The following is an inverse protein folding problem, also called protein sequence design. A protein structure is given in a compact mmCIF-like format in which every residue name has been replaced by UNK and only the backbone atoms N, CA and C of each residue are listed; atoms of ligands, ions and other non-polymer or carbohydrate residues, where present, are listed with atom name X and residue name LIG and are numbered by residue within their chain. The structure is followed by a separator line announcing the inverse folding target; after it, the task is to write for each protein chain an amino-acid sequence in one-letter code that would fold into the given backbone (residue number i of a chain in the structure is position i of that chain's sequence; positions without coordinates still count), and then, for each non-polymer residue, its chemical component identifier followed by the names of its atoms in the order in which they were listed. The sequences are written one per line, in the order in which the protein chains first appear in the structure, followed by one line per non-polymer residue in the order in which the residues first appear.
data_IF_674807236342
#
_entry.id   IF_674807236342
#
_cell.length_a   1.000
_cell.length_b   1.000
_cell.length_c   1.000
_cell.angle_alpha   90.00
_cell.angle_beta   90.00
_cell.angle_gamma   90.00
#
_symmetry.space_group_name_H-M   'P 1'
#
loop_
_entity.id
_entity.type
_entity.pdbx_description
1 polymer ?
#
# COMPACT_ATOMS: atom_id res chain seq x y z
N UNK A 1 -13.71 0.70 17.89
CA UNK A 1 -11.88 0.47 17.76
C UNK A 1 -11.81 1.96 17.39
N UNK A 2 -11.78 2.61 16.18
CA UNK A 2 -11.05 3.98 16.03
C UNK A 2 -11.59 5.24 17.46
N UNK A 3 -13.02 4.81 18.01
CA UNK A 3 -13.06 5.94 19.48
C UNK A 3 -12.40 5.57 20.47
N UNK A 4 -12.19 4.30 20.31
CA UNK A 4 -11.51 3.50 21.86
C UNK A 4 -10.13 3.91 21.78
N UNK A 5 -9.57 3.91 20.75
CA UNK A 5 -7.62 3.49 20.20
C UNK A 5 -7.35 4.75 19.40
N UNK A 6 -7.36 6.09 19.40
CA UNK A 6 -6.92 7.24 19.02
C UNK A 6 -5.28 7.04 17.96
N UNK A 7 -4.54 6.46 18.47
CA UNK A 7 -3.60 6.18 17.87
C UNK A 7 -3.71 5.47 16.82
N UNK A 8 -4.41 4.48 16.75
CA UNK A 8 -4.42 3.60 15.00
C UNK A 8 -4.72 3.86 13.87
N UNK A 9 -3.91 3.85 13.09
CA UNK A 9 -4.27 4.60 11.64
C UNK A 9 -5.14 3.48 10.57
N UNK A 10 -5.62 3.54 9.68
CA UNK A 10 -5.96 2.70 8.71
C UNK A 10 -4.93 3.20 7.17
N UNK A 11 -4.61 2.09 6.52
CA UNK A 11 -4.65 2.21 5.43
C UNK A 11 -5.61 1.73 4.14
N UNK A 12 -5.43 2.31 3.01
CA UNK A 12 -6.87 1.70 2.34
C UNK A 12 -5.62 1.02 1.22
N UNK A 13 -4.96 0.51 1.32
CA UNK A 13 -4.60 -0.54 0.64
C UNK A 13 -5.03 -1.73 -0.21
N UNK A 14 -5.03 -1.83 -1.44
CA UNK A 14 -6.74 -1.67 -2.20
C UNK A 14 -6.76 -3.42 -2.17
N UNK A 15 -7.46 -4.10 -1.59
CA UNK A 15 -7.87 -5.26 -1.96
C UNK A 15 -9.66 -4.87 -2.74
N UNK A 16 -9.56 -5.37 -3.86
CA UNK A 16 -11.32 -4.81 -5.20
C UNK A 16 -12.32 -5.17 -3.99
N UNK A 17 -12.49 -6.33 -3.30
CA UNK A 17 -13.86 -6.43 -2.40
C UNK A 17 -13.82 -5.08 -1.62
N UNK A 18 -12.74 -4.61 -0.86
CA UNK A 18 -13.09 -3.29 0.08
C UNK A 18 -13.96 -2.31 -0.49
N UNK A 19 -13.23 -2.04 -2.08
CA UNK A 19 -13.84 -1.02 -2.54
C UNK A 19 -15.00 -1.31 -2.66
N UNK A 20 -15.57 -2.40 -3.32
CA UNK A 20 -16.95 -2.75 -3.86
C UNK A 20 -17.54 -2.74 -2.64
N UNK A 21 -17.52 -2.97 -1.74
CA UNK A 21 -18.22 -3.38 0.04
C UNK A 21 -18.63 -1.78 0.20
N UNK A 22 -17.44 -0.60 0.42
CA UNK A 22 -17.89 0.30 0.27
C UNK A 22 -18.57 1.12 -0.24
N UNK A 23 -19.25 0.71 -1.58
CA UNK A 23 -20.17 1.19 -2.36
C UNK A 23 -21.26 1.22 -2.54
N UNK A 24 -21.30 0.28 -1.59
CA UNK A 24 -22.67 -0.70 -1.40
C UNK A 24 -23.35 0.53 -0.25
N UNK A 25 -22.63 1.62 0.48
CA UNK A 25 -23.10 2.47 1.25
C UNK A 25 -22.49 4.03 1.11
N UNK A 26 -22.66 4.37 -0.09
CA UNK A 26 -21.54 5.04 -0.59
C UNK A 26 -21.48 6.58 0.20
N UNK A 27 -22.66 6.81 0.54
CA UNK A 27 -22.72 7.97 1.38
C UNK A 27 -22.55 7.98 2.94
N UNK A 28 -22.67 6.82 3.89
CA UNK A 28 -22.03 6.07 5.17
C UNK A 28 -20.52 5.88 4.56
N UNK A 29 -19.88 5.49 3.80
CA UNK A 29 -17.98 5.54 2.94
C UNK A 29 -18.08 6.64 3.60
N UNK A 30 -18.68 7.50 2.67
CA UNK A 30 -17.91 9.11 2.46
C UNK A 30 -18.23 9.80 4.02
N UNK A 31 -18.82 9.87 4.48
CA UNK A 31 -19.09 9.90 6.03
C UNK A 31 -17.93 9.55 7.04
N UNK A 32 -17.88 8.30 6.96
CA UNK A 32 -16.93 7.59 7.58
C UNK A 32 -15.03 8.27 7.16
N UNK A 33 -15.06 8.51 5.90
CA UNK A 33 -13.61 9.09 5.18
C UNK A 33 -13.87 10.31 5.80
N UNK A 34 -14.84 11.42 5.57
CA UNK A 34 -14.54 12.94 6.21
C UNK A 34 -14.24 12.44 7.86
N UNK A 35 -15.23 11.80 8.76
CA UNK A 35 -14.65 11.43 10.11
C UNK A 35 -13.63 11.61 10.27
N UNK A 36 -12.61 10.34 9.95
CA UNK A 36 -11.93 9.76 10.01
C UNK A 36 -10.72 10.29 9.22
N UNK A 37 -10.79 10.90 8.29
CA UNK A 37 -9.37 11.62 7.41
C UNK A 37 -8.45 11.83 7.74
N UNK A 38 -8.16 12.01 9.31
CA UNK A 38 -6.62 12.33 9.64
C UNK A 38 -5.77 11.10 9.88
N UNK A 39 -6.74 9.66 9.98
CA UNK A 39 -6.67 9.02 10.20
C UNK A 39 -6.17 7.55 9.04
N UNK A 40 -6.19 7.71 7.40
CA UNK A 40 -6.36 7.10 6.43
C UNK A 40 -5.58 7.61 5.88
N UNK A 41 -4.74 6.45 5.19
CA UNK A 41 -3.50 6.37 4.52
C UNK A 41 -3.76 5.30 3.40
N UNK A 42 -3.63 5.92 2.34
CA UNK A 42 -3.10 5.56 0.88
C UNK A 42 -1.64 4.97 0.86
N UNK A 43 -1.93 3.97 0.22
CA UNK A 43 -0.83 2.88 -0.33
C UNK A 43 -1.71 1.92 -1.70
N UNK A 44 -1.02 1.39 -2.18
CA UNK A 44 -1.02 0.49 -3.57
C UNK A 44 -0.66 -0.87 -3.67
N UNK A 45 0.02 -1.04 -2.37
CA UNK A 45 0.22 -2.48 -2.16
C UNK A 45 0.93 -3.49 -3.24
N UNK A 46 1.67 -2.68 -3.61
CA UNK A 46 2.94 -3.26 -4.84
C UNK A 46 3.65 -3.93 -4.15
N UNK A 47 4.37 -5.27 -4.80
CA UNK A 47 5.60 -5.76 -4.62
C UNK A 47 6.71 -5.46 -6.20
N UNK A 48 7.48 -5.07 -5.48
CA UNK A 48 8.44 -5.19 -6.51
C UNK A 48 9.32 -6.55 -6.63
N UNK A 49 9.37 -7.37 -8.46
CA UNK A 49 10.09 -8.25 -8.34
C UNK A 49 11.31 -8.52 -8.59
N UNK A 50 12.29 -9.39 -9.00
CA UNK A 50 13.41 -9.67 -9.11
C UNK A 50 13.47 -9.00 -11.21
N UNK A 51 11.91 -9.35 -11.77
CA UNK A 51 11.77 -8.98 -13.24
C UNK A 51 11.31 -8.02 -13.32
N UNK A 52 11.21 -6.72 -12.52
CA UNK A 52 10.89 -5.57 -11.88
C UNK A 52 9.60 -5.08 -11.86
N UNK A 53 9.05 -4.04 -12.47
CA UNK A 53 7.60 -3.34 -11.51
C UNK A 53 6.60 -3.65 -12.91
N UNK A 54 5.49 -4.18 -12.18
CA UNK A 54 4.45 -4.17 -13.58
C UNK A 54 3.75 -2.35 -13.92
N UNK A 55 4.74 -2.12 -14.14
CA UNK A 55 3.85 -0.41 -13.89
C UNK A 55 2.60 -0.27 -14.26
N UNK A 56 1.92 -0.86 -15.30
CA UNK A 56 0.75 -0.60 -16.00
C UNK A 56 -0.57 -1.19 -14.84
N UNK A 57 -0.30 -2.23 -14.45
CA UNK A 57 -1.02 -2.90 -13.52
C UNK A 57 -0.81 -2.23 -12.11
N UNK A 58 0.20 -1.41 -11.85
CA UNK A 58 0.19 0.08 -10.56
C UNK A 58 -1.02 1.20 -10.70
N UNK A 59 -0.32 1.93 -11.96
CA UNK A 59 -1.05 2.89 -12.68
C UNK A 59 -2.34 2.61 -12.78
N UNK A 60 -2.67 1.21 -13.02
CA UNK A 60 -4.50 0.88 -13.47
C UNK A 60 -5.19 0.93 -11.99
N UNK A 61 -4.48 0.31 -11.08
CA UNK A 61 -4.79 0.16 -9.47
C UNK A 61 -5.03 1.48 -9.03
N UNK A 62 -4.14 2.64 -9.23
CA UNK A 62 -3.88 3.79 -8.50
C UNK A 62 -5.11 5.00 -8.94
N UNK A 63 -5.33 4.63 -10.22
CA UNK A 63 -6.27 5.32 -11.01
C UNK A 63 -7.45 4.89 -10.73
N UNK A 64 -8.17 3.27 -10.52
CA UNK A 64 -9.03 2.87 -9.53
C UNK A 64 -9.27 3.42 -8.08
N UNK A 65 -8.18 3.38 -7.37
CA UNK A 65 -8.53 3.84 -6.19
C UNK A 65 -9.08 5.16 -5.83
N UNK A 66 -8.02 6.38 -7.10
CA UNK A 66 -8.24 7.36 -7.09
C UNK A 66 -10.04 7.90 -7.68
N UNK A 67 -10.21 7.45 -8.95
CA UNK A 67 -11.82 7.29 -9.66
C UNK A 67 -12.63 6.86 -8.58
N UNK A 68 -12.50 6.03 -7.18
CA UNK A 68 -13.15 6.05 -6.26
C UNK A 68 -13.39 6.86 -5.32
N UNK A 69 -12.45 7.39 -4.51
CA UNK A 69 -12.22 8.69 -4.09
C UNK A 69 -12.33 10.24 -4.28
N UNK A 70 -12.31 10.49 -5.90
CA UNK A 70 -12.36 11.83 -6.48
C UNK A 70 -13.77 11.72 -6.76
N UNK A 71 -14.37 11.34 -7.24
CA UNK A 71 -15.91 10.88 -8.17
C UNK A 71 -16.79 10.49 -7.70
N UNK A 72 -18.10 10.94 -8.10
CA UNK A 72 -19.30 10.22 -8.00
C UNK A 72 -19.70 9.31 -8.49
N UNK A 73 -18.92 8.65 -9.62
CA UNK A 73 -19.30 7.76 -10.63
C UNK A 73 -19.41 6.86 -10.62
N UNK A 74 -20.48 5.85 -11.52
CA UNK A 74 -20.29 4.81 -11.05
C UNK A 74 -19.55 4.17 -12.61
N UNK A 75 -18.43 2.77 -11.86
CA UNK A 75 -16.97 2.73 -12.77
C UNK A 75 -16.94 1.24 -12.97
N UNK A 76 -16.80 0.52 -13.69
CA UNK A 76 -16.39 -1.06 -13.46
C UNK A 76 -14.81 -1.47 -13.01
N UNK A 77 -14.42 -2.05 -12.17
CA UNK A 77 -13.09 -2.17 -12.41
C UNK A 77 -12.98 -2.81 -13.93
N UNK A 78 -11.79 -2.10 -14.40
CA UNK A 78 -10.89 -2.05 -15.49
C UNK A 78 -10.38 -3.60 -15.37
N UNK A 79 -9.19 -3.78 -16.81
CA UNK A 79 -8.18 -4.80 -16.51
C UNK A 79 -7.65 -4.64 -15.60
N UNK A 80 -7.44 -4.99 -14.33
CA UNK A 80 -6.65 -4.29 -13.32
C UNK A 80 -5.59 -6.22 -12.95
N UNK A 81 -4.70 -6.63 -12.35
CA UNK A 81 -4.21 -7.50 -11.74
C UNK A 81 -5.49 -8.77 -11.84
N UNK A 82 -5.74 -10.07 -12.30
CA UNK A 82 -6.16 -11.21 -11.90
C UNK A 82 -6.40 -11.43 -10.37
N UNK A 83 -4.98 -11.28 -9.89
CA UNK A 83 -4.79 -11.20 -8.05
C UNK A 83 -6.23 -10.05 -7.77
N UNK A 84 -5.88 -9.00 -8.12
CA UNK A 84 -7.10 -7.76 -7.91
C UNK A 84 -8.02 -8.03 -7.53
N UNK A 85 -8.85 -8.39 -9.08
CA UNK A 85 -10.24 -8.89 -9.00
C UNK A 85 -10.90 -10.30 -8.79
N UNK A 86 -11.49 -10.52 -8.09
CA UNK A 86 -12.31 -11.79 -7.72
C UNK A 86 -14.00 -11.82 -8.36
N UNK A 87 -13.95 -10.37 -9.02
CA UNK A 87 -15.25 -10.49 -8.91
C UNK A 87 -16.00 -9.12 -10.38
N UNK A 88 -16.53 -9.32 -11.18
CA UNK A 88 -16.73 -8.33 -12.45
C UNK A 88 -18.01 -6.97 -12.08
N UNK A 89 -17.83 -6.45 -11.05
CA UNK A 89 -18.70 -6.00 -10.41
C UNK A 89 -18.57 -4.24 -10.53
N UNK A 90 -19.31 -3.41 -10.60
CA UNK A 90 -18.98 -1.87 -10.89
C UNK A 90 -18.80 -1.32 -9.68
N UNK A 91 -18.31 -0.35 -8.98
CA UNK A 91 -18.06 0.61 -8.22
C UNK A 91 -18.28 1.89 -8.21
N UNK A 92 -19.32 2.58 -7.30
CA UNK A 92 -19.73 3.66 -7.26
C UNK A 92 -18.74 4.91 -6.13
N UNK A 93 -18.36 5.55 -6.64
CA UNK A 93 -16.75 6.74 -6.27
C UNK A 93 -17.83 7.69 -5.09
N UNK A 94 -17.00 7.92 -4.13
CA UNK A 94 -17.03 8.47 -3.05
C UNK A 94 -17.26 10.15 -3.08
N UNK A 95 -16.82 10.64 -3.97
CA UNK A 95 -16.26 12.10 -4.28
C UNK A 95 -15.65 13.32 -3.27
N UNK A 96 -14.75 12.81 -2.18
CA UNK A 96 -13.83 13.40 -1.22
C UNK A 96 -13.97 14.76 -1.94
N UNK A 97 -14.00 15.76 -0.43
CA UNK A 97 -13.54 16.98 -0.92
C UNK A 97 -11.81 17.17 -0.82
N UNK A 98 -11.33 18.17 -1.64
CA UNK A 98 -9.83 18.04 -1.65
C UNK A 98 -8.88 18.14 -0.38
N UNK A 99 -9.60 18.89 0.50
CA UNK A 99 -8.93 18.89 1.39
C UNK A 99 -8.59 17.14 2.22
N UNK A 100 -9.68 16.72 1.98
CA UNK A 100 -9.79 15.10 2.86
C UNK A 100 -8.80 14.52 1.96
N UNK A 101 -8.78 14.74 0.38
CA UNK A 101 -7.90 13.97 -0.54
C UNK A 101 -6.26 14.09 -0.34
N UNK A 102 -5.97 15.55 0.48
CA UNK A 102 -4.63 15.96 0.24
C UNK A 102 -4.23 15.11 1.96
N UNK A 103 -4.95 14.74 3.00
CA UNK A 103 -4.58 14.56 4.12
C UNK A 103 -3.99 12.63 3.68
N UNK A 104 -5.41 12.58 3.12
CA UNK A 104 -5.10 10.72 2.54
C UNK A 104 -3.84 10.32 2.02
N UNK A 105 -3.88 11.24 0.96
CA UNK A 105 -2.31 11.08 -0.33
C UNK A 105 -1.57 11.01 0.43
N UNK A 106 -1.29 12.28 1.18
CA UNK A 106 -0.15 12.69 1.72
C UNK A 106 -0.04 13.31 3.53
N UNK A 107 -0.52 13.78 3.83
CA UNK A 107 -0.21 14.51 5.42
C UNK A 107 -0.25 13.65 6.14
N UNK A 108 -1.20 12.64 6.14
CA UNK A 108 -1.51 11.39 6.80
C UNK A 108 -0.07 10.91 7.46
N UNK A 109 0.39 10.55 6.04
CA UNK A 109 1.54 9.53 5.69
C UNK A 109 2.63 10.51 6.31
N UNK A 110 2.87 11.54 6.07
CA UNK A 110 4.08 12.75 6.58
C UNK A 110 3.66 12.90 7.94
N UNK A 111 2.39 13.03 8.70
CA UNK A 111 2.33 13.56 10.18
C UNK A 111 2.70 12.36 10.83
N UNK A 112 2.93 10.69 10.50
CA UNK A 112 3.14 9.40 10.52
C UNK A 112 4.61 9.38 10.80
N UNK A 113 5.51 9.22 9.60
CA UNK A 113 6.46 9.09 9.47
C UNK A 113 8.09 10.07 9.62
N UNK A 114 7.33 11.38 9.46
CA UNK A 114 7.71 12.31 9.66
C UNK A 114 8.01 12.62 7.94
N UNK A 115 8.50 14.51 7.85
CA UNK A 115 9.27 15.35 6.43
C UNK A 115 10.28 14.23 6.10
N UNK A 116 11.52 13.88 6.63
CA UNK A 116 12.61 13.06 6.24
C UNK A 116 12.08 12.01 6.83
N UNK A 117 12.87 11.05 5.31
CA UNK A 117 13.78 9.54 6.09
C UNK A 117 14.32 9.52 6.91
N UNK A 118 14.53 8.40 8.03
CA UNK A 118 15.36 8.25 9.09
C UNK A 118 17.00 7.78 8.40
N UNK A 119 18.05 8.20 8.37
CA UNK A 119 19.46 7.63 7.66
C UNK A 119 19.01 6.47 7.91
N UNK A 120 19.31 5.29 7.18
CA UNK A 120 19.41 4.17 7.30
C UNK A 120 21.07 3.60 7.71
N UNK A 121 20.64 2.83 9.26
CA UNK A 121 22.01 2.17 9.79
C UNK A 121 22.25 1.05 9.24
N UNK A 122 23.26 1.22 8.51
CA UNK A 122 23.70 0.28 7.34
C UNK A 122 24.37 -1.00 8.19
N UNK A 123 25.01 -0.60 9.01
CA UNK A 123 25.34 -1.83 9.87
C UNK A 123 24.81 -2.84 10.01
N UNK A 124 23.52 -2.00 10.79
CA UNK A 124 22.15 -3.26 11.18
C UNK A 124 21.59 -3.94 10.25
N UNK A 125 21.06 -2.95 8.84
CA UNK A 125 20.37 -3.70 7.94
C UNK A 125 21.19 -4.64 7.20
N UNK A 126 22.57 -4.71 7.60
CA UNK A 126 23.86 -5.97 7.02
C UNK A 126 23.45 -7.16 7.92
N UNK A 127 23.48 -7.18 9.44
CA UNK A 127 23.16 -7.78 10.17
C UNK A 127 21.81 -8.63 9.70
N UNK A 128 20.64 -7.64 10.02
CA UNK A 128 19.60 -8.10 9.61
C UNK A 128 19.23 -9.36 8.23
N UNK A 129 19.63 -8.29 7.23
CA UNK A 129 19.67 -9.19 5.92
C UNK A 129 20.62 -10.16 6.14
N UNK A 130 21.94 -10.43 6.60
CA UNK A 130 22.70 -11.86 6.70
C UNK A 130 21.87 -12.43 7.35
N UNK A 131 21.41 -12.51 8.71
CA UNK A 131 20.22 -13.42 9.60
C UNK A 131 19.38 -14.03 8.97
N UNK A 132 18.25 -12.84 8.28
CA UNK A 132 17.43 -13.57 6.90
C UNK A 132 18.07 -14.97 6.16
N UNK A 133 18.87 -14.28 5.79
CA UNK A 133 20.15 -15.01 4.46
C UNK A 133 20.10 -16.48 5.14
N UNK A 134 20.56 -16.23 6.34
CA UNK A 134 21.29 -17.86 7.12
C UNK A 134 19.57 -19.01 7.12
N UNK A 135 18.29 -17.87 7.77
CA UNK A 135 17.06 -18.54 7.56
C UNK A 135 16.49 -19.10 6.35
N UNK A 136 16.99 -18.15 5.39
CA UNK A 136 16.45 -18.67 3.59
C UNK A 136 17.32 -20.09 3.55
N UNK A 137 18.55 -20.06 3.97
CA UNK A 137 19.38 -20.85 3.36
C UNK A 137 19.18 -22.48 4.92
N UNK A 138 18.67 -22.36 5.52
CA UNK A 138 19.14 -23.61 6.95
C UNK A 138 17.94 -24.02 6.90
N UNK A 139 16.78 -23.36 7.24
CA UNK A 139 14.92 -24.00 7.20
C UNK A 139 14.60 -23.65 5.46
N UNK A 140 14.37 -23.07 4.24
CA UNK A 140 14.11 -22.81 3.41
C UNK A 140 15.23 -23.72 2.29
N UNK A 141 16.38 -24.08 2.59
CA UNK A 141 16.99 -24.47 1.15
C UNK A 141 17.79 -23.90 0.14
N UNK A 142 16.91 -22.51 -0.04
CA UNK A 142 18.03 -21.64 -0.55
C UNK A 142 19.24 -21.50 -0.77
N UNK A 143 19.31 -21.55 -2.01
CA UNK A 143 20.82 -21.52 -2.58
C UNK A 143 21.42 -20.18 -2.55
N UNK A 144 23.07 -19.84 -2.22
CA UNK A 144 23.61 -18.59 -1.86
C UNK A 144 22.75 -17.43 -3.12
N UNK A 145 23.25 -18.20 -4.17
CA UNK A 145 22.61 -17.41 -5.58
C UNK A 145 21.01 -16.98 -5.55
N UNK A 146 20.19 -17.60 -4.84
CA UNK A 146 18.66 -17.38 -4.77
C UNK A 146 18.02 -16.70 -3.31
N UNK A 147 19.13 -16.37 -2.49
CA UNK A 147 19.28 -15.55 -1.27
C UNK A 147 18.93 -14.45 -1.47
N UNK A 148 17.58 -14.06 -1.34
CA UNK A 148 17.58 -12.29 -0.99
C UNK A 148 17.97 -11.97 0.33
N UNK A 149 18.00 -12.58 1.04
CA UNK A 149 18.89 -11.81 2.30
C UNK A 149 20.25 -11.43 2.25
N UNK A 150 21.23 -12.60 1.30
CA UNK A 150 22.28 -12.42 1.05
C UNK A 150 22.60 -10.99 -0.03
N UNK A 151 21.71 -11.59 -0.58
CA UNK A 151 21.97 -10.51 -2.68
C UNK A 151 21.57 -8.87 -1.73
N UNK A 152 20.58 -8.61 -0.69
CA UNK A 152 20.61 -7.91 0.05
C UNK A 152 21.43 -6.78 1.06
N UNK A 153 22.01 -7.89 1.85
CA UNK A 153 23.63 -7.43 2.31
C UNK A 153 24.29 -7.22 1.04
N UNK A 154 25.25 -7.89 0.41
CA UNK A 154 25.71 -7.67 -0.83
C UNK A 154 25.21 -5.84 -1.65
N UNK A 155 24.14 -5.77 -1.60
CA UNK A 155 23.58 -4.92 -2.37
C UNK A 155 23.84 -3.40 -1.46
N UNK A 156 24.29 -3.46 0.26
CA UNK A 156 24.34 -2.43 1.22
C UNK A 156 25.39 -2.51 1.18
N UNK A 157 26.70 -3.36 0.81
CA UNK A 157 28.26 -2.96 0.81
C UNK A 157 28.26 -2.18 -0.16
N UNK A 158 27.72 -2.10 -1.59
CA UNK A 158 28.06 -1.51 -2.86
C UNK A 158 27.22 -0.01 -2.91
N UNK A 159 26.93 0.22 -1.20
CA UNK A 159 26.43 1.48 -0.93
C UNK A 159 26.87 2.65 0.15
N UNK A 160 27.63 1.86 1.06
CA UNK A 160 28.19 2.04 2.42
C UNK A 160 29.44 2.76 1.41
#
# INVERSE_FOLDING_TARGET
MLESFPNVNLDITPGSEMYYNFSKYPEKTREFFIKYQDRIVFGDDTAVTKDGIARELIYNRIRFMRSFLETDEEFSVGPTDKNFLARPDTVKGIKLPESVLEKIYRLNFLRIVGDKPKPLNIPLAKEECHRIGRILEEKYNYSRRDNFGYQAEELLDSIS
#
